data_IF_210487263513
#
_entry.id   IF_210487263513
#
_cell.length_a   1.000
_cell.length_b   1.000
_cell.length_c   1.000
_cell.angle_alpha   90.00
_cell.angle_beta   90.00
_cell.angle_gamma   90.00
#
_symmetry.space_group_name_H-M   'P 1'
#
loop_
_entity.id
_entity.type
_entity.pdbx_description
1 polymer ?
#
# COMPACT_ATOMS: atom_id res chain seq x y z
N UNK A 1 -67.77 58.86 -0.33
CA UNK A 1 -69.10 58.25 0.66
C UNK A 1 -69.13 56.71 0.21
N UNK A 2 -68.67 56.46 1.48
CA UNK A 2 -69.31 54.98 1.48
C UNK A 2 -69.68 53.79 1.03
N UNK A 3 -68.05 52.77 1.46
CA UNK A 3 -68.18 51.62 2.75
C UNK A 3 -69.50 50.26 2.18
N UNK A 4 -69.20 49.18 1.88
CA UNK A 4 -69.58 47.66 2.68
C UNK A 4 -68.50 46.86 1.62
N UNK A 5 -67.82 46.31 2.23
CA UNK A 5 -67.69 45.38 3.20
C UNK A 5 -68.25 44.05 3.17
N UNK A 6 -67.50 42.47 2.76
CA UNK A 6 -67.96 41.46 3.27
C UNK A 6 -67.88 40.34 2.25
N UNK A 7 -67.19 39.41 2.38
CA UNK A 7 -66.23 38.80 3.36
C UNK A 7 -65.54 37.34 2.67
N UNK A 8 -64.47 37.04 3.07
CA UNK A 8 -63.31 35.50 2.92
C UNK A 8 -64.22 34.92 2.69
N UNK A 9 -63.54 33.66 2.01
CA UNK A 9 -62.98 32.45 2.17
C UNK A 9 -61.62 31.95 1.70
N UNK A 10 -60.46 31.58 2.33
CA UNK A 10 -59.68 31.11 2.12
C UNK A 10 -59.49 29.34 1.55
N UNK A 11 -59.09 29.37 -0.08
CA UNK A 11 -58.33 27.67 0.31
C UNK A 11 -57.27 27.44 0.04
N UNK A 12 -57.02 27.27 1.16
CA UNK A 12 -55.21 26.34 1.28
C UNK A 12 -55.41 25.38 0.76
N UNK A 13 -54.25 24.79 -0.21
CA UNK A 13 -53.86 23.81 -0.85
C UNK A 13 -52.71 23.41 -0.10
N UNK A 14 -52.41 22.42 0.60
CA UNK A 14 -51.18 21.93 0.80
C UNK A 14 -51.37 21.33 -0.04
N UNK A 15 -49.96 21.02 -0.53
CA UNK A 15 -48.72 19.72 -1.65
C UNK A 15 -48.38 19.28 -0.43
N UNK A 16 -48.89 17.67 -0.71
CA UNK A 16 -48.25 16.65 0.36
C UNK A 16 -47.35 16.35 -1.05
N UNK A 17 -45.93 16.69 -0.56
CA UNK A 17 -44.76 15.76 -1.09
C UNK A 17 -44.78 14.56 -0.15
N UNK A 18 -44.98 13.55 -0.77
CA UNK A 18 -44.30 12.19 -0.47
C UNK A 18 -43.08 11.92 -0.22
N UNK A 19 -42.56 12.40 0.73
CA UNK A 19 -41.13 11.65 1.18
C UNK A 19 -41.33 10.46 0.99
N UNK A 20 -41.10 9.77 0.21
CA UNK A 20 -40.51 8.12 0.36
C UNK A 20 -39.67 8.13 1.16
N UNK A 21 -39.79 7.25 2.37
CA UNK A 21 -38.41 6.68 3.21
C UNK A 21 -37.99 6.17 2.55
N UNK A 22 -36.32 6.76 1.80
CA UNK A 22 -35.46 5.88 1.53
C UNK A 22 -35.11 4.93 2.85
N UNK A 23 -35.06 3.77 2.71
CA UNK A 23 -34.38 2.70 3.73
C UNK A 23 -33.15 2.99 3.97
N UNK A 24 -32.16 2.63 4.75
CA UNK A 24 -31.39 3.21 5.18
C UNK A 24 -30.95 1.80 4.08
N UNK A 25 -29.79 2.15 3.51
CA UNK A 25 -29.05 0.89 2.23
C UNK A 25 -28.50 -0.04 3.32
N UNK A 26 -28.92 -1.02 3.02
CA UNK A 26 -28.51 -2.41 3.89
C UNK A 26 -27.33 -2.58 2.95
N UNK A 27 -26.14 -2.34 3.81
CA UNK A 27 -24.65 -2.98 3.97
C UNK A 27 -25.11 -3.82 3.09
N UNK A 28 -24.32 -4.58 1.89
CA UNK A 28 -24.53 -5.92 1.32
C UNK A 28 -23.52 -6.52 2.16
N UNK A 29 -24.26 -7.18 2.77
CA UNK A 29 -23.38 -8.60 3.39
C UNK A 29 -23.27 -9.61 1.79
N UNK A 30 -22.15 -9.32 1.08
CA UNK A 30 -21.87 -9.91 0.12
C UNK A 30 -21.68 -11.11 0.61
N UNK A 31 -22.03 -12.03 1.04
CA UNK A 31 -21.18 -13.49 1.35
C UNK A 31 -20.70 -14.13 0.30
N UNK A 32 -19.24 -13.79 0.57
CA UNK A 32 -18.48 -14.63 -0.24
C UNK A 32 -17.82 -15.75 0.93
N UNK A 33 -17.72 -16.86 0.94
CA UNK A 33 -17.16 -17.75 1.57
C UNK A 33 -15.74 -17.44 2.00
N UNK A 34 -14.94 -15.84 1.88
CA UNK A 34 -13.59 -15.48 2.29
C UNK A 34 -13.40 -15.71 3.65
N UNK A 35 -12.06 -16.53 4.10
CA UNK A 35 -12.13 -16.82 5.76
C UNK A 35 -11.30 -16.21 5.97
N UNK A 36 -12.24 -15.45 7.34
CA UNK A 36 -11.55 -14.05 8.34
C UNK A 36 -10.30 -14.90 8.24
N UNK A 37 -8.86 -13.69 8.10
CA UNK A 37 -7.57 -14.24 7.78
C UNK A 37 -7.01 -13.67 9.65
N UNK A 38 -7.50 -12.94 10.96
CA UNK A 38 -7.09 -12.52 11.82
C UNK A 38 -6.20 -13.31 12.72
N UNK A 39 -6.34 -14.33 12.84
CA UNK A 39 -5.89 -15.53 13.39
C UNK A 39 -4.83 -15.92 12.87
N UNK A 40 -4.17 -15.73 11.50
CA UNK A 40 -3.16 -15.86 10.52
C UNK A 40 -2.49 -14.74 10.88
N UNK A 41 -2.31 -13.65 11.08
CA UNK A 41 -1.38 -12.30 11.33
C UNK A 41 -0.33 -13.00 12.47
N UNK A 42 0.44 -13.07 12.06
CA UNK A 42 2.00 -13.45 12.79
C UNK A 42 1.97 -11.91 13.98
N UNK A 43 2.38 -12.44 15.36
CA UNK A 43 2.17 -11.53 16.37
C UNK A 43 3.63 -10.77 15.96
N UNK A 44 3.45 -9.65 16.37
CA UNK A 44 4.22 -8.44 16.03
C UNK A 44 3.89 -7.26 15.63
N UNK A 45 4.23 -5.74 14.46
CA UNK A 45 3.52 -5.02 14.14
C UNK A 45 3.04 -5.35 13.61
N UNK A 46 2.68 -6.08 12.43
CA UNK A 46 1.62 -6.02 11.71
C UNK A 46 0.21 -6.67 12.34
N UNK A 47 0.59 -7.35 13.39
CA UNK A 47 -0.96 -7.65 13.81
C UNK A 47 -1.37 -6.26 14.65
N UNK A 48 -0.53 -5.42 15.43
CA UNK A 48 -1.28 -4.62 15.93
C UNK A 48 -1.84 -3.64 14.93
N UNK A 49 -1.27 -3.53 13.80
CA UNK A 49 -2.22 -2.40 12.75
C UNK A 49 -3.40 -3.24 12.58
N UNK A 50 -3.23 -4.49 12.28
CA UNK A 50 -4.47 -5.26 11.62
C UNK A 50 -5.66 -4.94 12.75
N UNK A 51 -5.25 -5.21 14.30
CA UNK A 51 -6.11 -4.95 15.80
C UNK A 51 -6.77 -3.86 15.43
N UNK A 52 -5.75 -2.98 15.14
CA UNK A 52 -6.52 -1.35 15.00
C UNK A 52 -7.07 -1.01 14.13
N UNK A 53 -6.82 -1.50 12.86
CA UNK A 53 -7.72 -1.32 11.42
C UNK A 53 -9.31 -2.18 12.03
N UNK A 54 -9.61 -3.31 12.55
CA UNK A 54 -10.56 -3.86 12.28
C UNK A 54 -11.40 -3.24 13.75
N UNK A 55 -10.81 -3.08 14.60
CA UNK A 55 -10.71 -1.85 15.77
C UNK A 55 -11.99 -0.74 15.49
N UNK A 56 -11.50 -0.22 14.62
CA UNK A 56 -11.95 1.05 13.89
C UNK A 56 -12.97 0.74 13.06
N UNK A 57 -12.82 -0.47 12.47
CA UNK A 57 -13.85 -0.78 11.17
C UNK A 57 -13.86 0.38 10.05
N UNK A 58 -12.45 0.16 9.64
CA UNK A 58 -12.43 0.84 8.34
C UNK A 58 -12.95 0.25 7.42
N UNK A 59 -13.49 1.20 6.14
CA UNK A 59 -14.33 0.57 5.18
C UNK A 59 -12.92 -0.23 4.36
N UNK A 60 -11.84 0.25 4.06
CA UNK A 60 -10.45 -0.58 3.85
C UNK A 60 -9.47 -0.09 4.16
N UNK A 61 -9.00 -1.19 4.41
CA UNK A 61 -7.72 -0.61 4.91
C UNK A 61 -5.99 -2.34 4.77
N UNK A 62 -4.91 -1.39 4.37
CA UNK A 62 -4.22 -2.38 4.56
C UNK A 62 -2.95 -1.96 5.86
N UNK A 63 -1.90 -2.62 5.88
CA UNK A 63 -1.24 -3.00 6.56
C UNK A 63 0.26 -3.56 6.53
N UNK A 64 0.98 -3.06 6.52
CA UNK A 64 2.54 -2.79 6.18
C UNK A 64 3.57 -2.91 7.31
N UNK A 65 3.67 -4.00 8.22
CA UNK A 65 4.60 -4.04 9.28
C UNK A 65 3.48 -3.03 10.32
N UNK A 66 4.07 -1.53 10.58
CA UNK A 66 3.42 -0.93 11.54
C UNK A 66 2.44 0.19 10.77
N UNK A 67 2.66 0.24 10.22
CA UNK A 67 2.01 1.48 9.01
C UNK A 67 0.05 1.37 8.71
N UNK A 68 -0.60 1.89 8.81
CA UNK A 68 -1.85 1.43 8.36
C UNK A 68 -2.66 2.28 7.39
N UNK A 69 -2.79 1.67 5.86
CA UNK A 69 -3.04 2.04 4.94
C UNK A 69 -4.61 2.55 4.90
N UNK A 70 -4.87 3.64 4.90
CA UNK A 70 -6.45 3.58 5.05
C UNK A 70 -6.88 5.19 4.58
N UNK A 71 -8.46 5.09 4.08
CA UNK A 71 -8.62 6.26 3.54
C UNK A 71 -7.62 7.30 2.60
N UNK A 72 -6.51 6.65 2.13
CA UNK A 72 -5.70 7.61 0.98
C UNK A 72 -4.47 8.29 1.94
N UNK A 73 -4.50 7.66 3.08
CA UNK A 73 -2.92 8.28 4.28
C UNK A 73 -2.72 6.75 4.87
N UNK A 74 -1.71 7.09 5.32
CA UNK A 74 -0.84 6.31 6.16
C UNK A 74 -0.23 6.77 7.16
N UNK A 75 -0.52 5.88 8.72
CA UNK A 75 -0.71 5.88 9.74
C UNK A 75 0.08 5.30 10.38
N UNK A 76 1.20 5.96 10.67
CA UNK A 76 2.53 4.96 11.25
C UNK A 76 2.04 4.65 13.20
N UNK A 77 1.78 3.33 13.28
CA UNK A 77 0.83 2.84 14.62
C UNK A 77 2.39 2.70 15.54
N UNK A 78 3.18 2.32 15.02
CA UNK A 78 4.37 2.01 16.05
C UNK A 78 5.67 3.36 16.35
N UNK A 79 6.33 2.70 16.76
CA UNK A 79 7.95 3.76 16.93
C UNK A 79 7.87 4.50 15.67
N UNK A 80 8.41 5.33 15.25
CA UNK A 80 8.73 5.77 13.72
C UNK A 80 9.69 4.73 13.34
N UNK A 81 9.82 3.97 12.45
CA UNK A 81 11.31 3.21 11.87
C UNK A 81 12.30 4.33 11.50
N UNK A 82 12.68 4.02 11.96
CA UNK A 82 14.57 5.12 11.42
C UNK A 82 14.59 4.40 10.42
N UNK A 83 15.12 4.89 9.28
CA UNK A 83 15.17 4.91 8.01
C UNK A 83 15.63 3.24 7.88
N UNK A 84 14.99 2.71 6.94
CA UNK A 84 15.39 0.79 7.00
C UNK A 84 16.75 0.95 7.01
N UNK A 85 16.84 -0.05 8.35
CA UNK A 85 18.72 -0.33 8.29
C UNK A 85 18.75 -1.70 7.22
N UNK A 86 20.23 -1.90 7.53
CA UNK A 86 20.57 -2.58 6.68
C UNK A 86 20.71 -4.40 7.29
N UNK A 87 19.85 -5.58 7.09
CA UNK A 87 19.65 -6.49 7.82
C UNK A 87 20.57 -7.94 7.28
N UNK A 88 21.32 -8.46 7.81
CA UNK A 88 21.96 -9.52 7.18
C UNK A 88 21.25 -10.44 6.29
N UNK A 89 22.45 -11.05 5.66
CA UNK A 89 22.56 -11.91 4.58
C UNK A 89 21.25 -13.20 5.03
N UNK A 90 20.25 -13.37 3.88
CA UNK A 90 19.00 -14.39 3.87
C UNK A 90 18.82 -15.20 2.45
N UNK A 91 18.35 -16.55 2.64
CA UNK A 91 18.56 -17.52 1.34
C UNK A 91 17.82 -17.10 0.17
N UNK A 92 18.25 -17.31 -0.50
CA UNK A 92 17.79 -17.12 -2.22
C UNK A 92 16.44 -16.94 -2.40
N UNK A 93 15.27 -17.72 -1.66
CA UNK A 93 13.83 -17.83 -1.72
C UNK A 93 13.07 -16.46 -1.41
N UNK A 94 12.91 -15.24 -2.21
CA UNK A 94 11.86 -14.63 -1.90
C UNK A 94 10.99 -14.39 -0.75
N UNK A 95 10.05 -16.18 -0.80
CA UNK A 95 9.09 -16.73 -0.02
C UNK A 95 9.64 -17.19 1.13
N UNK A 96 10.48 -16.63 1.43
CA UNK A 96 11.12 -17.77 3.26
C UNK A 96 11.35 -17.10 3.85
N UNK A 97 11.47 -15.34 3.80
CA UNK A 97 12.17 -14.87 4.80
C UNK A 97 11.22 -13.67 4.79
N UNK A 98 11.10 -12.45 6.33
CA UNK A 98 10.61 -12.12 6.67
C UNK A 98 9.50 -11.88 6.87
N UNK A 99 8.78 -13.58 6.84
CA UNK A 99 7.07 -14.09 7.55
C UNK A 99 6.27 -13.14 8.77
N UNK A 100 7.87 -12.68 9.47
CA UNK A 100 6.75 -12.44 10.79
C UNK A 100 7.03 -11.18 11.65
N UNK A 101 7.66 -9.71 10.55
CA UNK A 101 7.76 -8.33 10.94
C UNK A 101 7.02 -7.58 10.32
N UNK A 102 6.51 -7.71 8.80
CA UNK A 102 5.45 -7.25 7.93
C UNK A 102 6.70 -6.39 7.10
N UNK A 103 8.05 -5.76 7.47
CA UNK A 103 8.39 -5.54 6.50
C UNK A 103 9.56 -5.63 6.79
N UNK A 104 11.05 -6.07 5.40
CA UNK A 104 12.42 -6.25 5.93
C UNK A 104 13.24 -6.04 5.17
N UNK A 105 14.43 -5.87 4.74
CA UNK A 105 15.49 -5.19 4.04
C UNK A 105 16.57 -6.52 4.13
N UNK A 106 17.22 -6.73 3.23
CA UNK A 106 18.57 -7.74 2.91
C UNK A 106 19.60 -7.01 2.11
N UNK A 107 20.89 -7.85 2.43
CA UNK A 107 22.12 -7.39 1.64
C UNK A 107 21.86 -8.57 1.04
N UNK A 108 22.28 -8.45 -0.28
CA UNK A 108 22.70 -9.70 -1.55
C UNK A 108 23.93 -9.49 -1.35
N UNK A 109 24.57 -8.42 -1.74
CA UNK A 109 25.61 -7.42 -2.22
C UNK A 109 25.65 -6.13 -1.64
N UNK A 110 26.81 -5.21 -1.69
CA UNK A 110 27.25 -3.76 -1.40
C UNK A 110 26.38 -3.25 -2.68
N UNK A 111 26.07 -4.02 -3.25
CA UNK A 111 25.75 -3.60 -4.83
C UNK A 111 24.00 -3.71 -5.09
N UNK A 112 23.48 -4.80 -4.19
CA UNK A 112 22.29 -5.62 -4.38
C UNK A 112 21.71 -5.53 -3.28
N UNK A 113 20.19 -5.37 -3.10
CA UNK A 113 19.74 -5.21 -1.83
C UNK A 113 18.34 -5.07 -2.07
N UNK A 114 17.06 -6.25 -1.41
CA UNK A 114 16.15 -6.84 -1.20
C UNK A 114 14.88 -6.06 -0.54
N UNK A 115 13.91 -5.46 -0.60
CA UNK A 115 12.88 -5.09 0.57
C UNK A 115 11.65 -5.77 -0.12
N UNK A 116 11.56 -6.58 1.47
CA UNK A 116 10.34 -7.31 1.02
C UNK A 116 9.20 -6.85 2.23
N UNK A 117 7.99 -6.02 1.69
CA UNK A 117 6.64 -6.17 2.95
C UNK A 117 5.90 -7.42 2.62
N UNK A 118 5.26 -7.76 3.70
CA UNK A 118 4.30 -8.71 3.89
C UNK A 118 2.79 -7.81 4.37
N UNK A 119 1.89 -7.69 3.19
CA UNK A 119 0.86 -6.75 3.65
C UNK A 119 -0.09 -7.82 3.55
N UNK A 120 -0.82 -7.36 5.01
CA UNK A 120 -2.28 -7.59 5.03
C UNK A 120 -3.52 -6.63 4.81
N UNK A 121 -4.40 -7.50 4.12
CA UNK A 121 -5.31 -5.98 3.88
C UNK A 121 -6.75 -6.54 4.34
N UNK A 122 -7.52 -5.61 4.33
CA UNK A 122 -9.02 -6.18 4.96
C UNK A 122 -9.61 -4.69 4.84
N UNK A 123 -11.28 -5.16 5.04
CA UNK A 123 -12.28 -4.77 5.22
C UNK A 123 -13.26 -4.71 6.55
N UNK A 124 -13.60 -3.55 6.73
CA UNK A 124 -14.40 -3.80 7.88
C UNK A 124 -13.67 -3.59 9.51
N UNK A 125 -14.04 -4.89 10.05
CA UNK A 125 -13.43 -5.65 11.14
C UNK A 125 -13.00 -6.89 10.51
N UNK A 126 -12.84 -7.43 9.37
CA UNK A 126 -12.63 -8.46 9.02
C UNK A 126 -10.83 -8.30 7.93
N UNK A 127 -9.83 -9.39 8.30
CA UNK A 127 -9.07 -9.94 7.25
C UNK A 127 -9.24 -10.58 6.41
N UNK A 128 -8.73 -10.15 5.15
CA UNK A 128 -9.53 -10.66 3.60
C UNK A 128 -8.81 -11.25 3.22
N UNK A 129 -7.23 -11.06 3.13
CA UNK A 129 -5.95 -11.27 2.93
C UNK A 129 -4.78 -10.74 2.74
N UNK A 130 -4.15 -11.64 2.15
CA UNK A 130 -2.44 -10.94 2.39
C UNK A 130 -1.33 -11.68 1.04
N UNK A 131 -0.55 -10.82 0.53
CA UNK A 131 0.57 -10.81 -0.46
C UNK A 131 1.88 -9.92 0.27
N UNK A 132 3.15 -10.87 -0.73
CA UNK A 132 3.97 -10.04 -0.46
C UNK A 132 4.84 -8.93 -1.67
N UNK A 133 5.47 -8.05 -1.59
CA UNK A 133 5.95 -7.68 -2.40
C UNK A 133 7.64 -7.33 -1.81
N UNK A 134 8.24 -7.72 -3.14
CA UNK A 134 9.89 -7.84 -3.04
C UNK A 134 10.60 -6.94 -3.75
N UNK A 135 10.85 -5.89 -3.51
CA UNK A 135 11.88 -4.87 -4.76
C UNK A 135 13.14 -5.23 -4.17
N UNK A 136 13.85 -5.49 -5.56
CA UNK A 136 15.37 -5.80 -6.16
C UNK A 136 15.75 -4.47 -6.90
N UNK A 137 16.81 -3.68 -5.73
CA UNK A 137 17.67 -2.88 -5.94
C UNK A 137 19.15 -3.56 -6.60
N UNK A 138 19.48 -3.19 -7.98
CA UNK A 138 20.91 -3.73 -8.42
C UNK A 138 21.50 -2.34 -8.68
N UNK A 139 22.49 -1.87 -8.36
CA UNK A 139 23.31 -0.58 -8.01
C UNK A 139 24.56 -0.15 -8.98
N UNK A 140 24.59 -1.74 -9.88
CA UNK A 140 25.82 -1.61 -10.83
C UNK A 140 26.02 -0.72 -11.70
N UNK A 141 26.62 0.55 -11.05
CA UNK A 141 26.54 1.79 -11.98
C UNK A 141 25.42 3.02 -11.15
N UNK A 142 25.75 4.01 -12.19
CA UNK A 142 24.70 5.63 -11.76
C UNK A 142 23.10 5.02 -12.06
N UNK A 143 22.91 3.77 -12.72
CA UNK A 143 21.52 3.40 -13.07
C UNK A 143 21.08 2.42 -12.69
N UNK A 144 20.06 2.55 -11.61
CA UNK A 144 19.28 1.33 -10.76
C UNK A 144 18.87 0.30 -11.39
N UNK A 145 19.18 -0.57 -11.55
CA UNK A 145 18.34 -1.88 -12.23
C UNK A 145 17.18 -2.58 -10.81
N UNK A 146 16.11 -2.39 -11.22
CA UNK A 146 15.34 -2.87 -10.34
C UNK A 146 14.10 -3.87 -10.66
N UNK A 147 13.66 -4.89 -10.15
CA UNK A 147 12.30 -5.83 -10.27
C UNK A 147 11.46 -6.19 -9.21
N UNK A 148 10.35 -5.85 -9.39
CA UNK A 148 9.38 -6.41 -8.31
C UNK A 148 9.05 -7.43 -8.72
N UNK A 149 8.77 -8.15 -7.17
CA UNK A 149 8.06 -9.27 -7.44
C UNK A 149 6.68 -9.56 -6.33
N UNK A 150 5.77 -9.87 -6.35
CA UNK A 150 4.99 -9.94 -6.03
C UNK A 150 4.34 -11.22 -5.73
N UNK A 151 3.59 -11.77 -4.73
CA UNK A 151 3.74 -12.91 -4.37
C UNK A 151 1.79 -13.03 -4.00
N UNK A 152 0.65 -13.58 -4.05
CA UNK A 152 -0.52 -13.94 -3.34
C UNK A 152 0.20 -15.06 -2.25
N UNK A 153 -0.24 -14.67 -1.23
CA UNK A 153 -0.31 -15.59 -0.03
C UNK A 153 -1.39 -16.27 0.30
N UNK A 154 -2.40 -15.43 0.69
CA UNK A 154 -3.84 -15.73 0.94
C UNK A 154 -4.94 -14.73 0.74
N UNK A 155 -6.25 -15.33 0.31
CA UNK A 155 -7.05 -14.01 -0.15
C UNK A 155 -7.41 -14.37 -1.46
N UNK A 156 -8.83 -13.60 -1.95
CA UNK A 156 -8.84 -14.05 -3.33
C UNK A 156 -8.42 -13.33 -4.49
N UNK A 157 -8.25 -13.84 -5.96
CA UNK A 157 -7.31 -13.48 -6.54
C UNK A 157 -7.26 -11.77 -7.22
N UNK A 158 -5.51 -11.36 -6.84
CA UNK A 158 -5.85 -9.83 -6.78
C UNK A 158 -4.97 -9.33 -8.23
N UNK A 159 -5.83 -8.14 -8.51
CA UNK A 159 -5.46 -7.18 -9.83
C UNK A 159 -4.77 -6.51 -9.58
N UNK A 160 -3.28 -5.81 -9.93
CA UNK A 160 -2.45 -4.92 -9.82
C UNK A 160 -2.50 -3.74 -10.77
N UNK A 161 -3.64 -3.14 -10.97
CA UNK A 161 -3.60 -2.10 -12.53
C UNK A 161 -1.97 -1.65 -12.72
N UNK A 162 -1.75 -1.28 -11.19
CA UNK A 162 -0.71 0.04 -11.44
C UNK A 162 0.31 -0.28 -10.30
N UNK A 163 1.91 -0.67 -10.51
CA UNK A 163 2.69 -0.69 -9.61
C UNK A 163 3.81 0.26 -10.05
N UNK A 164 4.47 1.01 -9.55
CA UNK A 164 5.51 1.87 -9.40
C UNK A 164 6.57 2.11 -8.61
N UNK A 165 7.33 2.12 -9.53
CA UNK A 165 8.69 2.82 -8.29
C UNK A 165 9.18 4.23 -8.45
N UNK A 166 9.35 4.76 -7.45
CA UNK A 166 9.41 6.32 -7.59
C UNK A 166 11.11 6.62 -6.91
N UNK A 167 12.18 7.21 -7.48
CA UNK A 167 13.36 7.24 -6.96
C UNK A 167 13.34 8.61 -5.81
N UNK A 168 13.79 8.33 -4.86
CA UNK A 168 13.79 10.27 -4.29
C UNK A 168 15.58 10.51 -3.97
N UNK A 169 15.88 11.44 -4.25
CA UNK A 169 17.34 12.41 -3.37
C UNK A 169 16.45 12.66 -2.12
N UNK A 170 17.30 12.26 -1.11
CA UNK A 170 17.28 12.46 0.11
C UNK A 170 17.42 13.60 0.68
N UNK A 171 16.63 15.04 1.26
CA UNK A 171 17.58 16.24 1.37
C UNK A 171 16.90 16.57 3.01
N UNK A 172 18.13 16.14 3.91
CA UNK A 172 17.66 16.42 5.48
C UNK A 172 17.02 17.41 6.05
N UNK A 173 16.97 18.58 5.26
CA UNK A 173 16.52 20.13 5.85
C UNK A 173 14.82 20.15 4.96
N UNK A 174 14.91 19.71 3.19
CA UNK A 174 14.14 20.38 2.90
C UNK A 174 13.27 18.65 2.08
N UNK A 175 11.94 19.02 1.30
CA UNK A 175 11.26 18.01 1.07
C UNK A 175 12.74 16.92 -0.48
N UNK A 176 12.29 15.62 0.01
CA UNK A 176 13.44 14.84 -1.07
C UNK A 176 12.42 15.21 -2.71
N UNK A 177 13.72 15.31 -3.53
CA UNK A 177 13.33 15.63 -4.60
C UNK A 177 13.14 14.08 -5.65
N UNK A 178 12.10 13.97 -6.58
CA UNK A 178 12.15 12.88 -7.42
C UNK A 178 12.87 12.90 -7.86
N UNK A 179 13.83 11.25 -8.27
CA UNK A 179 14.86 11.63 -9.34
C UNK A 179 14.10 10.87 -10.63
N UNK A 180 13.13 10.68 -10.37
CA UNK A 180 12.26 9.12 -11.12
C UNK A 180 11.38 8.69 -11.00
N UNK A 181 10.27 7.93 -12.22
CA UNK A 181 9.66 7.36 -11.84
C UNK A 181 8.93 6.23 -12.80
N UNK A 182 9.91 4.57 -12.46
CA UNK A 182 8.73 3.45 -13.50
C UNK A 182 7.88 2.78 -12.95
N UNK A 183 7.14 2.90 -13.91
CA UNK A 183 5.84 1.98 -14.07
C UNK A 183 6.67 0.31 -14.28
N UNK A 184 6.71 -0.35 -13.26
CA UNK A 184 7.33 -1.79 -13.34
C UNK A 184 6.13 -2.55 -13.81
N UNK A 185 4.76 -2.22 -13.91
CA UNK A 185 3.43 -2.88 -14.40
C UNK A 185 2.36 -3.13 -14.16
N UNK A 186 1.79 -4.57 -14.88
CA UNK A 186 0.45 -4.75 -13.96
C UNK A 186 0.12 -6.28 -14.06
N UNK A 187 -0.26 -6.47 -12.81
CA UNK A 187 -0.16 -7.72 -12.35
C UNK A 187 -1.48 -8.50 -12.26
N UNK A 188 -1.62 -9.61 -12.74
CA UNK A 188 -2.95 -10.58 -12.02
C UNK A 188 -2.78 -11.72 -11.22
N UNK A 189 -2.91 -11.92 -9.80
CA UNK A 189 -2.33 -12.93 -8.97
C UNK A 189 -3.72 -13.86 -9.24
N UNK A 190 -3.51 -15.21 -9.61
CA UNK A 190 -4.94 -16.25 -9.63
C UNK A 190 -5.12 -17.07 -8.61
N UNK A 191 -4.53 -17.38 -7.76
CA UNK A 191 -4.01 -18.46 -6.78
C UNK A 191 -3.28 -18.20 -5.52
N UNK A 192 -3.53 -18.88 -4.41
CA UNK A 192 -2.47 -18.42 -3.22
C UNK A 192 -0.95 -19.26 -3.77
N UNK A 193 0.54 -18.92 -3.71
CA UNK A 193 1.62 -19.12 -4.07
C UNK A 193 2.02 -18.60 -5.58
N UNK A 194 0.85 -17.48 -6.09
CA UNK A 194 1.04 -17.49 -7.58
C UNK A 194 2.09 -16.10 -7.23
N UNK A 195 2.85 -16.08 -8.23
CA UNK A 195 3.76 -14.84 -8.49
C UNK A 195 4.19 -14.37 -9.76
N UNK A 196 3.74 -13.16 -9.31
CA UNK A 196 4.37 -12.51 -10.86
C UNK A 196 5.73 -11.41 -10.26
N UNK A 197 6.37 -11.28 -11.73
CA UNK A 197 7.56 -10.76 -11.23
C UNK A 197 7.32 -9.37 -12.73
N UNK A 198 8.06 -8.41 -12.47
CA UNK A 198 7.79 -7.07 -13.03
C UNK A 198 9.05 -7.33 -14.75
N UNK A 199 9.57 -8.27 -14.85
CA UNK A 199 11.40 -8.36 -15.05
C UNK A 199 11.60 -7.30 -15.20
N UNK A 200 13.15 -6.76 -15.44
CA UNK A 200 13.88 -5.64 -15.37
C UNK A 200 13.45 -4.57 -15.88
N UNK A 201 13.97 -3.34 -14.69
CA UNK A 201 13.57 -2.38 -15.50
C UNK A 201 14.75 -1.26 -14.72
N UNK A 202 14.90 -0.51 -15.94
CA UNK A 202 16.39 0.65 -15.58
C UNK A 202 15.64 1.83 -15.33
N UNK A 203 16.03 2.20 -14.05
CA UNK A 203 15.75 3.36 -13.19
C UNK A 203 16.77 4.71 -13.95
N UNK A 204 16.21 5.99 -13.85
CA UNK A 204 16.73 6.96 -14.37
C UNK A 204 18.19 7.04 -13.69
N UNK A 205 19.24 7.78 -14.47
CA UNK A 205 20.38 8.10 -14.24
C UNK A 205 21.10 8.87 -12.71
N UNK A 206 21.21 8.16 -12.21
CA UNK A 206 21.34 9.46 -11.01
C UNK A 206 22.74 10.22 -11.13
N UNK A 207 22.75 11.59 -10.88
CA UNK A 207 23.31 12.58 -11.60
C UNK A 207 25.02 13.25 -10.38
N UNK A 208 24.15 13.16 -9.15
CA UNK A 208 24.77 13.62 -8.13
C UNK A 208 25.58 12.39 -6.99
N UNK A 209 26.07 12.48 -6.22
CA UNK A 209 26.83 11.37 -4.90
C UNK A 209 25.72 12.08 -3.75
N UNK A 210 24.62 12.02 -3.88
CA UNK A 210 23.58 12.21 -2.65
C UNK A 210 23.12 11.32 -2.07
N UNK A 211 22.87 11.13 -1.04
CA UNK A 211 22.05 9.86 -0.76
C UNK A 211 20.43 9.88 -1.58
N UNK A 212 19.99 8.35 -1.80
CA UNK A 212 18.98 8.05 -2.69
C UNK A 212 18.15 7.19 -2.10
N UNK A 213 16.73 6.63 -2.22
CA UNK A 213 16.39 5.62 -1.92
C UNK A 213 14.63 5.60 -3.56
N UNK A 214 14.43 4.24 -3.10
CA UNK A 214 13.01 4.05 -4.39
C UNK A 214 12.02 4.23 -2.74
N UNK A 215 10.73 4.81 -3.59
CA UNK A 215 9.30 3.50 -3.29
C UNK A 215 9.08 2.84 -4.39
N UNK A 216 8.25 1.95 -3.41
CA UNK A 216 7.02 1.21 -4.22
C UNK A 216 5.86 1.65 -3.70
N UNK A 217 5.28 1.91 -4.92
CA UNK A 217 3.72 2.56 -4.74
C UNK A 217 3.03 1.25 -5.77
N UNK A 218 1.86 0.85 -5.47
CA UNK A 218 0.92 0.00 -5.62
C UNK A 218 -0.31 0.35 -5.50
N UNK A 219 -1.23 0.00 -6.50
CA UNK A 219 -3.26 -0.21 -6.33
C UNK A 219 -3.44 -1.56 -6.57
N UNK A 220 -4.21 -2.29 -6.31
CA UNK A 220 -4.58 -3.39 -6.02
C UNK A 220 -6.25 -3.60 -6.18
N UNK A 221 -6.79 -4.64 -6.15
CA UNK A 221 -8.30 -4.93 -6.55
C UNK A 221 -8.16 -6.35 -6.34
N UNK A 222 -8.91 -6.98 -4.60
CA UNK A 222 -8.83 -8.14 -4.37
C UNK A 222 -10.06 -8.70 -5.19
N UNK A 223 -10.79 -9.45 -5.79
CA UNK A 223 -11.74 -10.02 -6.25
C UNK A 223 -12.64 -10.00 -5.61
N UNK A 224 -14.11 -9.03 -5.95
CA UNK A 224 -15.36 -8.97 -5.31
C UNK A 224 -14.99 -7.81 -3.78
N UNK A 225 -14.48 -7.32 -4.21
CA UNK A 225 -13.71 -6.00 -2.90
C UNK A 225 -13.55 -4.65 -3.79
N UNK A 226 -13.21 -3.63 -2.98
CA UNK A 226 -13.18 -2.29 -3.58
C UNK A 226 -12.03 -2.74 -3.81
N UNK A 227 -10.90 -1.23 -4.53
CA UNK A 227 -9.68 -0.91 -5.02
C UNK A 227 -9.20 -0.42 -3.72
N UNK A 228 -7.87 -0.90 -3.11
CA UNK A 228 -6.65 -0.48 -2.46
C UNK A 228 -5.67 0.19 -3.36
N UNK A 229 -4.99 1.04 -2.42
CA UNK A 229 -3.96 1.47 -3.09
C UNK A 229 -3.19 2.71 -1.83
N UNK A 230 -1.81 2.66 -2.10
CA UNK A 230 -0.73 3.77 -1.67
C UNK A 230 0.85 3.36 -1.59
N UNK A 231 1.68 3.85 -0.87
CA UNK A 231 2.99 3.46 -0.37
C UNK A 231 3.39 2.37 0.38
N UNK A 232 3.91 1.10 -0.24
CA UNK A 232 3.85 -0.18 0.09
C UNK A 232 5.14 0.31 1.62
N UNK A 233 6.48 0.56 0.93
CA UNK A 233 7.42 0.31 1.45
C UNK A 233 8.47 1.46 0.70
N UNK A 234 9.06 2.08 1.58
CA UNK A 234 10.99 2.95 1.14
C UNK A 234 11.36 1.69 1.69
N UNK A 235 12.28 1.73 0.14
CA UNK A 235 13.87 0.73 0.25
C UNK A 235 15.04 1.75 1.34
N UNK A 236 15.38 1.25 1.85
CA UNK A 236 16.65 2.09 2.36
C UNK A 236 17.43 2.33 1.63
N UNK A 237 18.39 3.09 1.96
CA UNK A 237 19.19 4.26 1.32
C UNK A 237 19.87 4.20 0.68
N UNK A 238 20.94 4.39 -0.28
CA UNK A 238 21.88 4.27 -0.26
C UNK A 238 22.98 5.65 -1.50
N UNK A 239 24.37 5.55 -1.70
CA UNK A 239 24.75 6.46 -1.83
C UNK A 239 25.77 6.18 -3.39
N UNK A 240 25.49 7.08 -4.04
CA UNK A 240 26.72 7.44 -5.65
C UNK A 240 27.85 8.05 -5.35
N UNK A 241 28.65 7.92 -4.56
CA UNK A 241 30.35 8.39 -4.27
C UNK A 241 30.89 8.63 -5.43
N UNK A 242 31.20 10.19 -6.03
CA UNK A 242 32.35 10.37 -7.02
C UNK A 242 32.09 9.98 -8.45
N UNK A 243 32.77 9.29 -9.31
CA UNK A 243 32.61 8.80 -10.51
C UNK A 243 31.93 7.21 -10.16
N UNK A 244 31.94 7.07 -8.80
CA UNK A 244 32.08 5.20 -9.07
C UNK A 244 30.70 4.82 -8.76
N UNK A 245 30.37 3.35 -8.74
CA UNK A 245 28.81 2.62 -9.02
C UNK A 245 28.22 2.96 -7.37
N UNK A 246 26.92 3.50 -7.23
CA UNK A 246 26.25 3.26 -6.33
C UNK A 246 26.43 2.42 -5.33
N UNK A 247 26.03 2.46 -4.21
CA UNK A 247 25.78 0.76 -3.50
C UNK A 247 25.50 1.33 -2.12
N UNK A 248 24.73 0.33 -1.11
CA UNK A 248 24.47 0.36 0.10
C UNK A 248 25.40 0.27 1.05
N UNK A 249 24.95 1.21 2.11
CA UNK A 249 26.58 1.29 3.20
C UNK A 249 25.13 0.24 4.54
N UNK A 250 26.32 -0.31 5.31
CA UNK A 250 25.58 -0.73 6.77
C UNK A 250 25.00 -0.16 7.40
#
# INVERSE_FOLDING_TARGET
MRRVITSTIAALTAVLLSLGAMAPAQSAENGTGARDLTAAVPDGPAKKCVETAESRDLASWACVGSELLANGKVEQLGPQEQRPTVSAYAPDDEDGWCETTGLCTRLVSDYIRETKANIWYGYGDQTVGSYDAVLRNNLNGRQPRLTTTLILDDGPPLYFPTITTTCYEEHTLWPDDTCGTDTMGGAYLTTEGSRWNSGLRYGDRLENSNEYYHALDAGWVPTGYAPLSGRLFETPYFYCWGADPCYFTE
#
